data_IF_111466734581
#
_entry.id   IF_111466734581
#
_cell.length_a   1.000
_cell.length_b   1.000
_cell.length_c   1.000
_cell.angle_alpha   90.00
_cell.angle_beta   90.00
_cell.angle_gamma   90.00
#
_symmetry.space_group_name_H-M   'P 1'
#
loop_
_entity.id
_entity.type
_entity.pdbx_description
1 polymer ?
#
# COMPACT_ATOMS: atom_id res chain seq x y z
N UNK A 1 45.68 -13.52 -6.00
CA UNK A 1 44.71 -14.55 -5.04
C UNK A 1 43.70 -12.93 -4.21
N UNK A 2 44.21 -11.82 -4.54
CA UNK A 2 43.95 -10.77 -3.60
C UNK A 2 43.01 -9.96 -3.35
N UNK A 3 41.99 -10.00 -4.74
CA UNK A 3 41.12 -9.32 -4.75
C UNK A 3 39.56 -9.57 -4.69
N UNK A 4 39.56 -11.30 -4.45
CA UNK A 4 38.09 -12.02 -3.73
C UNK A 4 37.66 -11.39 -2.36
N UNK A 5 38.55 -10.86 -1.40
CA UNK A 5 38.04 -10.86 -0.34
C UNK A 5 37.21 -9.13 -0.40
N UNK A 6 38.01 -7.99 -1.25
CA UNK A 6 37.55 -6.88 -1.40
C UNK A 6 35.80 -6.81 -2.13
N UNK A 7 35.94 -8.04 -3.25
CA UNK A 7 35.00 -8.21 -4.23
C UNK A 7 33.77 -9.09 -3.43
N UNK A 8 34.00 -9.83 -2.57
CA UNK A 8 32.77 -10.17 -1.64
C UNK A 8 32.43 -9.73 -1.28
N UNK A 9 33.05 -8.08 0.02
CA UNK A 9 32.94 -7.07 0.12
C UNK A 9 31.92 -6.58 0.09
N UNK A 10 31.90 -5.67 -1.14
CA UNK A 10 31.56 -5.16 -2.11
C UNK A 10 29.97 -5.93 -2.77
N UNK A 11 30.02 -7.11 -3.02
CA UNK A 11 29.07 -8.11 -3.25
C UNK A 11 27.93 -8.07 -1.93
N UNK A 12 28.53 -8.21 -1.22
CA UNK A 12 27.62 -8.27 0.43
C UNK A 12 27.02 -6.84 0.59
N UNK A 13 27.92 -5.86 0.29
CA UNK A 13 27.44 -4.55 0.62
C UNK A 13 26.36 -4.17 -0.21
N UNK A 14 26.51 -4.41 -1.66
CA UNK A 14 25.71 -4.16 -2.77
C UNK A 14 24.31 -4.70 -2.40
N UNK A 15 24.26 -6.35 -1.96
CA UNK A 15 23.08 -7.20 -2.06
C UNK A 15 22.07 -6.46 -0.50
N UNK A 16 23.10 -6.44 0.21
CA UNK A 16 22.45 -5.37 1.75
C UNK A 16 21.57 -3.79 1.39
N UNK A 17 22.36 -3.14 0.86
CA UNK A 17 22.01 -2.28 -0.05
C UNK A 17 20.22 -2.05 -0.83
N UNK A 18 20.42 -3.55 -1.70
CA UNK A 18 19.67 -3.55 -2.55
C UNK A 18 18.24 -4.49 -1.83
N UNK A 19 18.12 -5.13 -1.04
CA UNK A 19 17.30 -5.77 0.45
C UNK A 19 16.80 -4.31 1.13
N UNK A 20 17.52 -3.29 1.54
CA UNK A 20 17.51 -2.22 2.37
C UNK A 20 16.47 -1.14 1.47
N UNK A 21 16.89 -0.85 0.68
CA UNK A 21 16.19 -0.33 -0.68
C UNK A 21 15.02 -1.02 -1.22
N UNK A 22 14.90 -2.41 -0.96
CA UNK A 22 13.72 -3.33 -1.61
C UNK A 22 12.65 -3.17 -0.87
N UNK A 23 12.68 -2.37 0.20
CA UNK A 23 11.37 -2.25 1.32
C UNK A 23 10.55 -1.53 -0.08
N UNK A 24 9.48 -2.10 -0.42
CA UNK A 24 8.50 -1.75 -0.82
C UNK A 24 7.80 -0.71 -0.44
N UNK A 25 8.17 0.38 0.11
CA UNK A 25 7.97 1.34 0.51
C UNK A 25 7.22 2.39 -0.35
N UNK A 26 5.90 2.51 -0.15
CA UNK A 26 4.81 3.84 -0.66
C UNK A 26 5.02 4.67 -0.40
N UNK A 27 4.72 5.85 -0.96
CA UNK A 27 4.77 7.27 -0.10
C UNK A 27 3.94 7.15 0.67
N UNK A 28 4.48 7.52 1.90
CA UNK A 28 3.80 7.97 3.46
C UNK A 28 2.29 9.04 2.82
N UNK A 29 1.05 8.32 3.58
CA UNK A 29 0.01 9.43 3.40
C UNK A 29 -0.70 10.01 4.52
N UNK A 30 -0.75 10.99 5.04
CA UNK A 30 -1.33 11.49 5.94
C UNK A 30 -2.65 12.04 5.85
N UNK A 31 -2.99 12.16 3.79
CA UNK A 31 -4.72 12.15 3.83
C UNK A 31 -5.50 11.07 4.31
N UNK A 32 -6.70 11.24 4.03
CA UNK A 32 -7.46 9.99 3.62
C UNK A 32 -7.70 9.10 2.98
N UNK A 33 -6.55 8.98 2.09
CA UNK A 33 -6.46 7.93 1.01
C UNK A 33 -6.98 7.82 -0.28
N UNK A 34 -7.73 8.64 -0.21
CA UNK A 34 -9.00 8.91 -1.44
C UNK A 34 -8.06 9.21 -3.06
N UNK A 35 -8.23 7.97 -4.18
CA UNK A 35 -8.01 8.18 -5.24
C UNK A 35 -9.10 8.97 -6.34
N UNK A 36 -8.19 9.20 -7.21
CA UNK A 36 -8.83 9.87 -8.88
C UNK A 36 -9.65 8.75 -9.45
N UNK A 37 -9.34 7.36 -9.32
CA UNK A 37 -9.22 6.07 -10.32
C UNK A 37 -8.92 6.04 -11.09
N UNK A 38 -7.93 6.18 -11.43
CA UNK A 38 -6.86 6.38 -13.04
C UNK A 38 -6.88 4.93 -13.39
N UNK A 39 -6.16 4.52 -14.34
CA UNK A 39 -6.38 3.08 -15.08
C UNK A 39 -5.79 2.03 -13.97
N UNK A 40 -4.73 2.41 -13.36
CA UNK A 40 -4.46 1.34 -12.54
C UNK A 40 -4.89 1.15 -11.30
N UNK A 41 -5.95 1.87 -10.95
CA UNK A 41 -6.48 1.95 -9.45
C UNK A 41 -7.92 1.92 -9.64
N UNK A 42 -8.57 1.92 -10.76
CA UNK A 42 -9.86 0.92 -11.44
C UNK A 42 -9.58 -0.32 -11.57
N UNK A 43 -8.61 -0.95 -11.61
CA UNK A 43 -7.89 -2.49 -12.11
C UNK A 43 -8.25 -3.24 -10.46
N UNK A 44 -7.64 -2.20 -9.58
CA UNK A 44 -7.60 -2.20 -8.35
C UNK A 44 -9.10 -2.34 -7.36
N UNK A 45 -9.62 -1.28 -7.80
CA UNK A 45 -11.27 -1.09 -7.57
C UNK A 45 -11.25 -1.24 -5.97
N UNK A 46 -10.71 -1.43 -5.10
CA UNK A 46 -11.27 -1.11 -3.96
C UNK A 46 -9.52 -0.48 -3.30
N UNK A 47 -9.94 0.58 -2.10
CA UNK A 47 -8.65 1.45 -1.70
C UNK A 47 -9.07 1.49 -0.19
N UNK A 48 -7.77 1.51 0.58
CA UNK A 48 -7.94 1.22 2.09
C UNK A 48 -7.98 3.18 2.46
N UNK A 49 -9.26 3.37 3.36
CA UNK A 49 -9.27 4.64 3.94
C UNK A 49 -8.12 4.86 4.77
N UNK A 50 -7.44 5.73 4.98
CA UNK A 50 -6.32 6.35 5.90
C UNK A 50 -6.69 6.62 7.07
N UNK A 51 -8.20 6.91 7.63
CA UNK A 51 -7.93 7.37 8.53
C UNK A 51 -9.31 6.78 9.34
N UNK A 52 -10.06 5.81 8.41
CA UNK A 52 -11.21 4.96 9.13
C UNK A 52 -11.33 3.56 8.45
N UNK A 53 -10.43 2.73 9.46
CA UNK A 53 -10.75 1.65 9.19
C UNK A 53 -11.36 0.52 8.97
N UNK A 54 -12.54 1.13 9.25
CA UNK A 54 -13.96 0.38 9.38
C UNK A 54 -14.70 0.62 7.57
N UNK A 55 -13.80 1.47 7.22
CA UNK A 55 -14.12 1.99 5.45
C UNK A 55 -13.18 1.74 4.44
N UNK A 56 -13.73 1.86 3.35
CA UNK A 56 -13.05 1.64 2.18
C UNK A 56 -13.11 3.16 0.80
N UNK A 57 -12.20 2.96 -0.14
CA UNK A 57 -12.67 3.76 -1.33
C UNK A 57 -12.68 2.17 -2.33
N UNK A 58 -14.20 2.89 -3.24
CA UNK A 58 -14.64 2.35 -4.07
C UNK A 58 -14.35 3.17 -5.61
N UNK A 59 -13.25 2.97 -6.42
CA UNK A 59 -13.17 3.49 -7.74
C UNK A 59 -14.51 2.34 -8.43
N UNK A 60 -16.10 3.44 -8.95
CA UNK A 60 -16.77 3.03 -9.87
C UNK A 60 -16.63 3.34 -11.12
N UNK A 61 -16.18 4.53 -11.60
CA UNK A 61 -15.43 5.62 -12.83
C UNK A 61 -14.33 6.15 -12.95
N UNK A 62 -13.61 5.92 -13.99
CA UNK A 62 -12.54 6.11 -14.46
C UNK A 62 -12.30 7.79 -13.84
N UNK A 63 -11.38 8.26 -13.34
CA UNK A 63 -10.37 10.05 -14.09
C UNK A 63 -11.86 10.30 -13.06
N UNK A 64 -12.50 9.72 -11.59
CA UNK A 64 -13.15 10.80 -10.83
C UNK A 64 -12.44 10.13 -9.49
N UNK A 65 -13.18 10.91 -8.09
CA UNK A 65 -13.07 10.35 -6.89
C UNK A 65 -13.46 9.08 -6.60
N UNK A 66 -13.04 8.40 -5.77
CA UNK A 66 -13.58 7.40 -5.34
C UNK A 66 -14.71 7.75 -4.19
N UNK A 67 -15.71 6.56 -4.13
CA UNK A 67 -16.40 6.98 -3.20
C UNK A 67 -16.44 6.18 -2.17
N UNK A 68 -16.73 6.63 -0.76
CA UNK A 68 -16.73 5.85 0.35
C UNK A 68 -17.65 4.97 0.42
N UNK A 69 -17.29 3.95 1.28
CA UNK A 69 -18.38 2.73 1.48
C UNK A 69 -17.90 1.98 3.06
N UNK A 70 -18.48 1.34 3.24
CA UNK A 70 -18.32 0.98 4.99
C UNK A 70 -18.13 -0.96 5.02
N UNK A 71 -17.43 -1.19 5.29
CA UNK A 71 -17.40 -2.46 5.79
C UNK A 71 -18.41 -3.00 6.54
N UNK A 72 -19.18 -4.52 6.37
CA UNK A 72 -19.91 -4.69 7.06
C UNK A 72 -19.66 -4.97 8.53
N UNK A 73 -20.80 -4.72 9.68
CA UNK A 73 -21.04 -5.18 10.91
C UNK A 73 -19.54 -5.86 11.53
N UNK A 74 -18.61 -4.98 12.30
CA UNK A 74 -17.70 -6.04 12.72
C UNK A 74 -16.16 -6.55 11.89
N UNK A 75 -16.69 -5.54 10.64
CA UNK A 75 -15.60 -6.02 9.25
C UNK A 75 -14.68 -4.54 9.35
N UNK A 76 -13.62 -4.69 9.20
CA UNK A 76 -11.94 -3.69 8.78
C UNK A 76 -11.17 -4.19 7.71
N UNK A 77 -11.18 -2.89 6.81
CA UNK A 77 -10.80 -3.15 5.46
C UNK A 77 -9.19 -3.17 5.38
N UNK A 78 -8.49 -4.44 5.35
CA UNK A 78 -7.01 -4.80 4.87
C UNK A 78 -6.79 -4.03 3.66
N UNK A 79 -5.67 -3.41 3.31
CA UNK A 79 -5.55 -3.23 2.12
C UNK A 79 -4.95 -3.70 1.25
N UNK A 80 -4.05 -5.15 2.10
CA UNK A 80 -3.24 -6.03 1.35
C UNK A 80 -3.90 -7.18 0.53
N UNK A 81 -4.99 -7.58 1.43
CA UNK A 81 -6.28 -8.26 0.38
C UNK A 81 -7.05 -7.38 -0.53
N UNK A 82 -7.47 -6.28 0.04
CA UNK A 82 -8.40 -5.53 -0.03
C UNK A 82 -9.99 -5.93 -0.47
N UNK A 83 -9.80 -6.20 1.01
CA UNK A 83 -11.27 -7.07 1.43
C UNK A 83 -11.64 -6.43 2.66
N UNK A 84 -12.77 -6.85 3.24
CA UNK A 84 -13.54 -6.21 4.73
C UNK A 84 -12.92 -7.86 5.23
N UNK A 85 -12.28 -7.40 6.50
CA UNK A 85 -11.95 -8.70 7.42
C UNK A 85 -12.24 -8.62 8.94
N UNK A 86 -12.53 -9.71 9.36
CA UNK A 86 -12.80 -9.21 10.43
C UNK A 86 -11.58 -8.52 11.50
N UNK A 87 -12.57 -7.92 12.51
CA UNK A 87 -11.89 -6.71 13.40
C UNK A 87 -10.93 -7.40 14.04
N UNK A 88 -10.85 -8.49 14.49
CA UNK A 88 -9.99 -9.34 15.61
C UNK A 88 -8.75 -9.91 14.75
N UNK A 89 -8.73 -9.98 13.50
CA UNK A 89 -7.63 -10.62 12.75
C UNK A 89 -7.02 -9.34 12.15
N UNK A 90 -7.50 -7.87 12.06
CA UNK A 90 -7.12 -6.83 11.90
C UNK A 90 -6.33 -6.11 12.06
N UNK A 91 -4.72 -5.83 11.53
CA UNK A 91 -3.72 -4.91 12.44
C UNK A 91 -3.64 -3.69 11.57
N UNK A 92 -2.56 -2.77 11.75
CA UNK A 92 -2.50 -1.43 11.71
C UNK A 92 -1.06 -1.53 10.81
N UNK A 93 -1.40 -1.21 9.42
CA UNK A 93 -0.25 -0.94 8.26
C UNK A 93 0.00 0.44 8.38
N UNK A 94 1.00 1.28 7.38
CA UNK A 94 1.77 2.50 7.53
C UNK A 94 0.41 2.68 6.13
N UNK A 95 0.17 3.87 6.31
CA UNK A 95 -0.40 4.41 5.15
C UNK A 95 0.15 4.76 3.84
N UNK A 96 -0.34 4.52 3.17
CA UNK A 96 0.11 4.53 1.52
C UNK A 96 -0.33 5.74 0.89
N UNK A 97 0.18 6.77 -0.04
CA UNK A 97 -0.23 7.50 -1.36
C UNK A 97 -0.84 6.22 -2.42
N UNK A 98 -2.10 6.74 -3.14
CA UNK A 98 -2.72 5.91 -4.08
C UNK A 98 -2.08 6.67 -5.30
N UNK A 99 -1.72 5.45 -6.12
CA UNK A 99 -0.99 6.35 -7.46
C UNK A 99 -1.43 7.58 -8.11
N UNK A 100 -2.73 7.60 -8.31
CA UNK A 100 -3.23 9.16 -8.76
C UNK A 100 -2.64 10.34 -7.65
N UNK A 101 -2.01 10.23 -6.50
CA UNK A 101 -1.95 11.25 -5.22
C UNK A 101 -0.46 11.27 -5.56
N UNK A 102 0.61 10.30 -5.89
CA UNK A 102 1.92 10.35 -5.94
C UNK A 102 2.58 11.40 -6.16
#
# INVERSE_FOLDING_TARGET
MDYIEPVLFFAALALFVALALGQNGCVRDDSDGQPQCNAEEMTARLWRNNWDPTAYWECETANTPATYRRCPTEGMFDGATRTCINWFDWEWTPTCKPPSRV
#
